data_IF_461122351562
#
_entry.id   IF_461122351562
#
_cell.length_a   1.000
_cell.length_b   1.000
_cell.length_c   1.000
_cell.angle_alpha   90.00
_cell.angle_beta   90.00
_cell.angle_gamma   90.00
#
_symmetry.space_group_name_H-M   'P 1'
#
loop_
_entity.id
_entity.type
_entity.pdbx_description
1 polymer ?
#
# COMPACT_ATOMS: atom_id res chain seq x y z
N UNK A 1 25.36 16.52 4.20
CA UNK A 1 24.90 15.61 3.00
C UNK A 1 23.29 16.37 3.06
N UNK A 2 22.80 17.05 2.65
CA UNK A 2 20.84 17.71 2.75
C UNK A 2 20.21 16.34 2.55
N UNK A 3 19.44 15.81 3.63
CA UNK A 3 18.46 14.75 3.73
C UNK A 3 17.60 15.18 2.96
N UNK A 4 16.84 14.62 2.13
CA UNK A 4 15.74 15.04 1.34
C UNK A 4 14.50 15.25 2.10
N UNK A 5 13.97 16.55 2.38
CA UNK A 5 12.50 16.82 3.25
C UNK A 5 11.33 16.59 2.50
N UNK A 6 10.33 15.90 2.85
CA UNK A 6 9.53 15.43 2.27
C UNK A 6 8.56 16.80 3.24
N UNK A 7 6.96 17.18 2.45
CA UNK A 7 6.18 17.74 3.21
C UNK A 7 5.17 16.80 3.14
N UNK A 8 3.94 16.98 4.23
CA UNK A 8 2.44 16.12 3.95
C UNK A 8 1.86 16.46 2.87
N UNK A 9 1.65 17.58 2.51
CA UNK A 9 0.77 18.35 1.21
C UNK A 9 1.62 17.29 0.04
N UNK A 10 3.08 17.13 -0.19
CA UNK A 10 3.34 16.61 -1.35
C UNK A 10 2.75 14.84 -0.93
N UNK A 11 2.76 14.11 -0.16
CA UNK A 11 2.12 13.27 0.22
C UNK A 11 0.84 13.43 -0.24
N UNK A 12 -0.18 14.54 0.17
CA UNK A 12 -1.79 14.21 -0.01
C UNK A 12 -1.64 14.37 -1.30
N UNK A 13 -0.74 15.46 -2.45
CA UNK A 13 -0.89 15.18 -3.63
C UNK A 13 -0.38 13.77 -4.43
N UNK A 14 0.38 12.89 -3.84
CA UNK A 14 0.62 11.97 -4.37
C UNK A 14 -0.20 10.87 -4.26
N UNK A 15 -1.62 10.90 -3.33
CA UNK A 15 -2.61 10.41 -2.83
C UNK A 15 -3.97 10.85 -3.54
N UNK A 16 -3.91 11.45 -4.57
CA UNK A 16 -5.09 11.99 -5.28
C UNK A 16 -6.10 13.22 -4.25
N UNK A 17 -4.95 13.65 -3.18
CA UNK A 17 -6.02 14.59 -2.43
C UNK A 17 -6.72 14.19 -1.03
N UNK A 18 -6.20 12.78 -1.20
CA UNK A 18 -7.13 11.94 -0.06
C UNK A 18 -6.09 12.23 0.89
N UNK A 19 -6.88 12.82 2.74
CA UNK A 19 -6.13 13.06 3.57
C UNK A 19 -5.71 11.87 4.55
N UNK A 20 -7.33 10.95 4.40
CA UNK A 20 -6.81 9.75 5.26
C UNK A 20 -5.87 8.77 4.88
N UNK A 21 -5.84 8.78 2.92
CA UNK A 21 -4.69 7.94 2.78
C UNK A 21 -3.17 7.85 2.67
N UNK A 22 -3.23 9.52 2.75
CA UNK A 22 -2.04 10.39 2.80
C UNK A 22 -1.11 9.90 4.28
N UNK A 23 -2.67 10.62 5.19
CA UNK A 23 -2.06 10.24 6.41
C UNK A 23 -1.53 8.50 7.12
N UNK A 24 -2.45 7.81 6.29
CA UNK A 24 -2.25 6.46 6.85
C UNK A 24 -0.60 5.93 6.12
N UNK A 25 -0.29 6.24 4.89
CA UNK A 25 0.73 6.17 4.27
C UNK A 25 2.23 6.87 5.22
N UNK A 26 2.05 8.11 5.59
CA UNK A 26 2.73 8.49 6.25
C UNK A 26 3.04 7.96 7.71
N UNK A 27 2.16 7.68 8.36
CA UNK A 27 2.28 6.74 9.51
C UNK A 27 2.90 5.48 9.57
N UNK A 28 2.58 4.80 8.03
CA UNK A 28 3.28 3.48 7.64
C UNK A 28 5.23 3.86 8.11
N UNK A 29 5.33 4.93 7.26
CA UNK A 29 6.94 5.03 6.92
C UNK A 29 7.37 5.68 8.15
N UNK A 30 6.29 6.38 9.28
CA UNK A 30 7.12 6.75 10.42
C UNK A 30 7.66 5.39 11.21
N UNK A 31 6.52 4.68 11.33
CA UNK A 31 6.38 3.48 12.23
C UNK A 31 7.64 2.42 11.25
N UNK A 32 7.52 2.89 10.26
CA UNK A 32 9.03 1.72 9.52
C UNK A 32 10.57 2.47 9.75
N UNK A 33 10.47 3.80 10.34
CA UNK A 33 11.34 4.12 10.02
C UNK A 33 12.27 5.12 9.02
N UNK A 34 11.36 4.78 8.08
CA UNK A 34 11.72 5.30 6.79
C UNK A 34 11.81 6.88 6.82
N UNK A 35 10.57 7.39 7.53
CA UNK A 35 10.54 9.01 7.51
C UNK A 35 10.65 9.20 9.20
N UNK A 36 11.51 10.04 9.13
CA UNK A 36 11.18 11.17 10.77
C UNK A 36 10.77 12.31 10.44
N UNK A 37 9.49 12.53 11.77
CA UNK A 37 9.15 13.49 12.01
C UNK A 37 10.27 14.17 12.87
N UNK A 38 10.41 15.30 12.58
CA UNK A 38 11.13 16.37 13.33
C UNK A 38 9.81 17.76 13.64
N UNK A 39 9.61 18.11 15.06
CA UNK A 39 9.08 19.58 15.00
C UNK A 39 10.04 20.50 15.78
N UNK A 40 10.05 21.41 14.99
CA UNK A 40 10.81 22.36 15.36
C UNK A 40 10.11 23.49 16.03
N UNK A 41 10.65 24.25 16.57
CA UNK A 41 10.42 25.20 18.03
C UNK A 41 8.81 26.32 17.72
N UNK A 42 9.24 25.86 16.27
CA UNK A 42 7.69 26.89 16.21
C UNK A 42 6.51 26.46 16.16
N UNK A 43 6.23 25.30 16.20
CA UNK A 43 5.28 24.03 15.93
C UNK A 43 5.17 23.40 14.18
N UNK A 44 6.25 23.76 13.62
CA UNK A 44 6.57 23.24 12.18
C UNK A 44 6.61 21.88 12.35
N UNK A 45 6.40 20.89 11.64
CA UNK A 45 6.79 19.68 11.63
C UNK A 45 6.95 19.78 10.30
N UNK A 46 8.44 18.83 10.07
CA UNK A 46 8.95 18.40 9.16
C UNK A 46 9.26 17.21 9.11
N UNK A 47 9.31 16.58 7.84
CA UNK A 47 9.58 15.01 7.69
C UNK A 47 11.30 14.92 6.90
N UNK A 48 11.96 14.08 7.33
CA UNK A 48 13.17 13.80 6.40
C UNK A 48 13.14 12.60 6.26
N UNK A 49 13.48 12.21 5.40
CA UNK A 49 13.45 11.14 4.44
C UNK A 49 15.12 10.36 4.52
N UNK A 50 15.73 9.98 5.49
CA UNK A 50 16.95 9.71 5.18
C UNK A 50 17.62 8.12 4.78
N UNK A 51 16.16 7.31 4.04
CA UNK A 51 16.28 6.32 3.32
C UNK A 51 15.60 6.65 2.11
N UNK A 52 15.58 7.80 1.50
CA UNK A 52 15.27 8.06 0.13
C UNK A 52 14.46 8.00 -0.39
N UNK A 53 13.02 7.27 0.33
CA UNK A 53 12.02 6.94 -0.13
C UNK A 53 11.45 7.53 -1.60
N UNK A 54 11.35 6.93 -2.78
CA UNK A 54 10.99 7.07 -4.03
C UNK A 54 9.23 7.57 -3.61
N UNK A 55 8.51 8.79 -4.65
CA UNK A 55 7.91 9.23 -4.75
C UNK A 55 6.53 8.03 -4.88
N UNK A 56 6.72 6.76 -5.44
CA UNK A 56 6.51 6.17 -6.22
C UNK A 56 5.63 4.83 -4.43
N UNK A 57 6.80 4.89 -3.84
CA UNK A 57 6.22 4.22 -2.24
C UNK A 57 6.21 5.17 -1.55
N UNK A 58 5.11 6.67 -1.81
CA UNK A 58 4.75 7.19 -1.11
C UNK A 58 2.77 7.44 -1.62
N UNK A 59 2.56 6.26 -1.98
CA UNK A 59 1.31 6.17 -2.84
C UNK A 59 0.71 4.48 -2.09
N UNK A 60 -0.47 5.49 -1.31
CA UNK A 60 -1.48 4.16 -0.32
C UNK A 60 -1.47 2.93 -1.09
N UNK A 61 -2.18 3.05 -2.56
CA UNK A 61 -2.25 1.63 -3.21
C UNK A 61 -1.23 0.56 -3.65
N UNK A 62 0.54 1.22 -3.15
CA UNK A 62 1.66 0.40 -3.09
C UNK A 62 2.08 -0.15 -1.74
N UNK A 63 1.07 0.06 -1.06
CA UNK A 63 1.89 0.16 0.47
C UNK A 63 0.16 -0.82 0.76
N UNK A 64 -0.85 -0.68 0.48
CA UNK A 64 -2.04 -1.05 1.04
C UNK A 64 -2.44 -1.17 -0.13
N UNK A 65 -2.17 -2.95 -0.87
CA UNK A 65 -3.09 -3.08 -1.65
C UNK A 65 -4.48 -4.10 -1.26
N UNK A 66 -5.29 -3.68 -2.18
CA UNK A 66 -6.45 -4.51 -1.64
C UNK A 66 -6.04 -5.69 -1.65
N UNK A 67 -6.14 -6.51 -0.75
CA UNK A 67 -6.26 -8.04 -0.41
C UNK A 67 -7.03 -8.66 -1.64
N UNK A 68 -6.19 -8.87 -2.90
CA UNK A 68 -7.24 -9.90 -3.79
C UNK A 68 -7.50 -10.85 -3.27
N UNK A 69 -8.91 -10.72 -2.99
CA UNK A 69 -9.83 -11.98 -2.75
C UNK A 69 -9.61 -12.93 -4.13
N UNK A 70 -8.87 -13.38 -3.96
CA UNK A 70 -8.21 -14.68 -4.08
C UNK A 70 -9.61 -15.80 -3.89
N UNK A 71 -10.76 -15.17 -5.00
CA UNK A 71 -11.89 -16.47 -4.99
C UNK A 71 -11.28 -17.28 -5.74
N UNK A 72 -10.38 -18.29 -4.94
CA UNK A 72 -10.60 -19.99 -5.43
C UNK A 72 -11.28 -20.39 -6.05
N UNK A 73 -11.88 -19.93 -7.30
CA UNK A 73 -13.43 -20.50 -7.81
C UNK A 73 -12.50 -22.28 -8.26
N UNK A 74 -13.22 -23.11 -6.99
CA UNK A 74 -12.70 -24.33 -7.50
C UNK A 74 -13.43 -24.79 -8.31
N UNK A 75 -13.39 -24.88 -10.01
CA UNK A 75 -14.11 -25.49 -10.84
C UNK A 75 -14.63 -26.88 -10.59
N UNK A 76 -15.92 -27.32 -10.18
CA UNK A 76 -16.10 -28.92 -9.93
C UNK A 76 -15.60 -29.22 -11.43
N UNK A 77 -14.52 -30.63 -10.62
CA UNK A 77 -14.06 -31.33 -11.81
C UNK A 77 -15.33 -32.03 -12.10
N UNK A 78 -15.82 -32.06 -13.09
CA UNK A 78 -16.91 -32.96 -14.11
C UNK A 78 -16.49 -34.58 -13.70
N UNK A 79 -16.85 -35.30 -12.69
CA UNK A 79 -16.80 -36.46 -13.15
C UNK A 79 -17.36 -37.32 -14.63
N UNK A 80 -16.65 -37.73 -15.19
CA UNK A 80 -17.31 -37.97 -16.55
C UNK A 80 -18.17 -39.69 -16.35
N UNK A 81 -19.22 -39.55 -15.99
CA UNK A 81 -20.03 -40.97 -15.60
C UNK A 81 -19.76 -41.85 -17.07
N UNK A 82 -18.66 -42.80 -16.85
CA UNK A 82 -18.67 -44.15 -17.78
C UNK A 82 -20.49 -44.34 -17.78
N UNK A 83 -21.32 -44.54 -18.55
CA UNK A 83 -22.00 -45.10 -19.18
C UNK A 83 -22.08 -46.59 -19.40
N UNK A 84 -21.60 -47.31 -18.49
CA UNK A 84 -21.62 -48.67 -19.26
C UNK A 84 -23.01 -49.38 -19.31
N UNK A 85 -23.54 -49.41 -20.70
CA UNK A 85 -25.14 -49.95 -20.82
C UNK A 85 -24.43 -51.38 -20.97
N UNK A 86 -25.52 -51.81 -19.65
CA UNK A 86 -25.89 -53.21 -19.50
C UNK A 86 -26.46 -53.53 -21.09
N UNK A 87 -26.21 -54.42 -21.97
CA UNK A 87 -27.29 -54.81 -22.98
C UNK A 87 -26.58 -56.74 -22.84
N UNK A 88 -27.02 -57.33 -22.27
CA UNK A 88 -27.89 -58.55 -22.46
C UNK A 88 -27.26 -59.82 -22.56
#
# INVERSE_FOLDING_TARGET
>A
MDVPIITFEEIIKLNGHDWDQAYSVLNYHLEKGNIKKEVLKCGIVIYHNPTRVQSHNLIHDKIFLPATNTKVVMRPRRNRINKNEDSV
#
